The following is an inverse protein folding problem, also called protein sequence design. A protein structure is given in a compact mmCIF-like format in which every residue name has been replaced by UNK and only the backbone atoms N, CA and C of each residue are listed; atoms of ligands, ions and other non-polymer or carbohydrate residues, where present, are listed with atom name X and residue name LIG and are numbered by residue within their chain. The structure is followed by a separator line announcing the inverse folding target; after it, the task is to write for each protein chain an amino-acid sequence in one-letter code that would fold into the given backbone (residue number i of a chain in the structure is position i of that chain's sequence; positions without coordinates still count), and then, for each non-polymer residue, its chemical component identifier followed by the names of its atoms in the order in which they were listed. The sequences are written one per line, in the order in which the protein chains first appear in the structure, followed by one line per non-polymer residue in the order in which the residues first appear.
data_IF_521058127742
#
_entry.id   IF_521058127742
#
_cell.length_a   1.000
_cell.length_b   1.000
_cell.length_c   1.000
_cell.angle_alpha   90.00
_cell.angle_beta   90.00
_cell.angle_gamma   90.00
#
_symmetry.space_group_name_H-M   'P 1'
#
loop_
_entity.id
_entity.type
_entity.pdbx_description
1 polymer ?
#
# COMPACT_ATOMS: atom_id res chain seq x y z
N UNK A 1 -2.16 22.08 4.72
CA UNK A 1 -3.52 22.08 4.25
C UNK A 1 -4.02 20.90 3.96
N UNK A 2 -5.32 21.35 4.48
CA UNK A 2 -6.50 20.31 4.78
C UNK A 2 -7.03 19.96 3.07
N UNK A 3 -5.90 18.66 2.65
CA UNK A 3 -6.43 18.44 0.98
C UNK A 3 -7.41 17.25 1.49
N UNK A 4 -8.57 16.91 0.52
CA UNK A 4 -9.10 15.72 0.82
C UNK A 4 -9.34 15.04 -0.53
N UNK A 5 -9.55 13.78 -0.39
CA UNK A 5 -9.56 13.22 -1.85
C UNK A 5 -11.09 13.61 -2.68
N UNK A 6 -11.14 13.99 -4.11
CA UNK A 6 -12.36 13.89 -4.94
C UNK A 6 -13.33 12.64 -4.75
N UNK A 7 -12.80 11.43 -4.57
CA UNK A 7 -13.46 10.38 -4.39
C UNK A 7 -13.33 9.78 -2.71
N UNK A 8 -14.44 9.00 -2.32
CA UNK A 8 -14.42 8.15 -0.77
C UNK A 8 -13.15 6.96 -1.28
N UNK A 9 -11.76 7.06 -0.83
CA UNK A 9 -10.90 6.12 -0.98
C UNK A 9 -10.99 4.61 -0.82
N UNK A 10 -11.80 4.70 0.90
CA UNK A 10 -12.23 2.86 0.77
C UNK A 10 -13.18 1.95 -0.35
N UNK A 11 -14.08 3.42 -0.67
CA UNK A 11 -15.40 2.99 -1.81
C UNK A 11 -15.14 2.36 -3.16
N UNK A 12 -13.54 3.49 -3.18
CA UNK A 12 -13.17 3.65 -4.57
C UNK A 12 -12.43 1.95 -4.72
N UNK A 13 -11.98 1.37 -3.75
CA UNK A 13 -10.96 0.47 -3.54
C UNK A 13 -12.18 -0.64 -3.83
N UNK A 14 -13.41 -0.50 -2.72
CA UNK A 14 -14.51 -1.38 -2.94
C UNK A 14 -14.95 -1.74 -4.08
N UNK A 15 -15.23 -1.02 -4.93
CA UNK A 15 -16.14 -0.78 -6.36
C UNK A 15 -15.08 -0.92 -7.00
N UNK A 16 -13.62 -1.21 -6.50
CA UNK A 16 -13.15 -1.87 -7.61
C UNK A 16 -12.59 -3.44 -7.51
N UNK A 17 -13.09 -4.21 -6.65
CA UNK A 17 -13.22 -5.42 -6.55
C UNK A 17 -12.41 -5.67 -4.64
N UNK A 18 -11.55 -4.90 -4.48
CA UNK A 18 -10.89 -4.84 -2.84
C UNK A 18 -11.60 -4.58 -2.14
N UNK A 19 -11.96 -5.80 -1.64
CA UNK A 19 -12.81 -5.40 -0.12
C UNK A 19 -12.50 -6.20 1.11
N UNK A 20 -11.81 -7.55 0.49
CA UNK A 20 -11.37 -8.19 1.60
C UNK A 20 -9.97 -7.82 2.05
N UNK A 21 -9.14 -9.00 3.47
CA UNK A 21 -7.72 -9.16 3.83
C UNK A 21 -6.84 -8.06 2.41
N UNK A 22 -6.43 -7.28 2.61
CA UNK A 22 -5.30 -6.58 2.03
C UNK A 22 -4.13 -6.27 2.81
N UNK A 23 -2.99 -6.15 2.39
CA UNK A 23 -2.03 -4.78 2.92
C UNK A 23 -1.56 -4.17 1.34
N UNK A 24 -1.37 -3.21 1.77
CA UNK A 24 -0.86 -2.03 1.05
C UNK A 24 0.74 -1.18 1.71
N UNK A 25 1.88 -1.31 0.58
CA UNK A 25 2.89 -0.37 1.23
C UNK A 25 2.92 0.56 0.14
N UNK A 26 3.33 1.62 0.65
CA UNK A 26 3.62 3.62 -0.30
C UNK A 26 5.01 3.06 -0.08
N UNK A 27 5.73 3.20 -0.75
CA UNK A 27 7.43 2.72 -1.01
C UNK A 27 7.72 4.58 -1.57
N UNK A 28 8.97 4.78 -1.27
CA UNK A 28 9.41 6.54 -1.69
C UNK A 28 10.62 6.16 -2.99
N UNK A 29 9.79 5.08 -3.69
CA UNK A 29 10.98 4.80 -4.99
C UNK A 29 9.68 4.73 -5.98
N UNK A 30 9.89 5.71 -7.41
CA UNK A 30 9.35 5.79 -8.60
C UNK A 30 9.66 4.55 -9.24
N UNK A 31 10.53 4.51 -9.49
CA UNK A 31 11.20 3.21 -10.42
C UNK A 31 10.63 1.98 -9.73
N UNK A 32 9.70 1.85 -10.91
CA UNK A 32 8.63 0.09 -10.48
C UNK A 32 9.86 -0.98 -10.84
N UNK A 33 10.91 -1.31 -11.78
CA UNK A 33 11.87 -2.08 -11.84
C UNK A 33 12.98 -2.00 -10.51
N UNK A 34 13.13 -1.18 -10.11
CA UNK A 34 14.15 -1.08 -8.45
C UNK A 34 12.96 -1.68 -7.02
N UNK A 35 11.86 -1.08 -7.17
CA UNK A 35 11.03 -1.88 -6.51
C UNK A 35 10.91 -3.78 -6.82
N UNK A 36 10.57 -3.92 -7.99
CA UNK A 36 10.22 -5.52 -8.12
C UNK A 36 12.02 -5.90 -8.08
N UNK A 37 12.84 -5.37 -8.01
CA UNK A 37 14.32 -6.16 -7.96
C UNK A 37 14.50 -6.30 -5.94
N UNK A 38 13.74 -5.41 -5.31
CA UNK A 38 13.77 -4.71 -4.12
C UNK A 38 13.07 -6.00 -3.55
N UNK A 39 11.80 -6.63 -3.97
CA UNK A 39 10.84 -7.20 -3.34
C UNK A 39 11.10 -9.00 -4.25
N UNK A 40 12.25 -8.95 -4.78
CA UNK A 40 12.78 -10.03 -5.27
C UNK A 40 11.64 -10.94 -6.36
N UNK A 41 10.83 -9.90 -6.97
CA UNK A 41 9.97 -10.68 -7.92
C UNK A 41 10.75 -11.50 -8.51
N UNK A 42 10.32 -12.78 -9.22
CA UNK A 42 10.90 -13.81 -10.09
C UNK A 42 10.51 -12.94 -11.52
N UNK A 43 11.52 -12.64 -12.63
CA UNK A 43 11.77 -11.75 -13.83
C UNK A 43 10.57 -12.50 -14.96
N UNK A 44 10.41 -13.81 -15.04
CA UNK A 44 9.96 -14.86 -15.51
C UNK A 44 8.36 -14.94 -15.30
N UNK A 45 7.77 -14.20 -14.18
CA UNK A 45 6.87 -14.19 -14.11
C UNK A 45 5.89 -12.94 -13.91
N UNK A 46 6.42 -11.62 -14.44
CA UNK A 46 6.05 -10.31 -14.35
C UNK A 46 5.55 -10.19 -15.54
N UNK A 47 4.09 -9.63 -14.85
CA UNK A 47 3.02 -9.71 -16.10
C UNK A 47 2.58 -7.96 -16.09
N UNK A 48 2.51 -7.16 -17.04
CA UNK A 48 2.37 -5.22 -17.52
C UNK A 48 0.62 -5.49 -17.18
N UNK A 49 -0.33 -5.32 -15.90
CA UNK A 49 -1.63 -5.36 -15.81
C UNK A 49 -2.10 -4.32 -15.78
N UNK A 50 -3.29 -3.99 -15.72
CA UNK A 50 -4.62 -3.50 -14.95
C UNK A 50 -4.90 -3.74 -13.58
N UNK A 51 -5.19 -2.93 -12.73
CA UNK A 51 -5.50 -2.82 -11.23
C UNK A 51 -6.67 -4.65 -11.06
N UNK A 52 -7.82 -4.11 -11.88
CA UNK A 52 -8.65 -5.30 -12.15
C UNK A 52 -8.35 -6.68 -12.66
N UNK A 53 -7.37 -6.93 -13.20
CA UNK A 53 -7.07 -7.70 -13.83
C UNK A 53 -6.12 -8.35 -12.57
N UNK A 54 -5.17 -7.52 -12.10
CA UNK A 54 -4.13 -8.63 -10.96
C UNK A 54 -5.08 -8.82 -9.62
N UNK A 55 -6.38 -8.31 -9.32
CA UNK A 55 -7.15 -8.43 -8.23
C UNK A 55 -8.08 -9.44 -9.39
N UNK A 56 -7.41 -10.15 -10.05
CA UNK A 56 -8.19 -11.51 -10.34
C UNK A 56 -7.75 -12.80 -9.97
N UNK A 57 -6.09 -12.70 -9.64
CA UNK A 57 -5.08 -13.51 -8.78
C UNK A 57 -5.45 -13.48 -7.49
N UNK A 58 -6.30 -12.90 -7.22
CA UNK A 58 -6.82 -12.24 -5.20
C UNK A 58 -7.12 -13.55 -4.92
N UNK A 59 -6.29 -14.08 -3.84
CA UNK A 59 -6.74 -15.59 -3.35
C UNK A 59 -5.80 -14.72 -1.90
N UNK A 60 -7.10 -14.78 -0.97
CA UNK A 60 -6.29 -14.90 0.14
C UNK A 60 -5.76 -16.26 1.01
N UNK A 61 -6.09 -17.37 0.38
CA UNK A 61 -5.92 -18.72 0.70
C UNK A 61 -4.45 -19.37 0.13
N UNK A 62 -4.36 -18.82 -0.91
CA UNK A 62 -3.35 -19.46 -1.79
C UNK A 62 -1.90 -19.56 -0.96
N UNK A 63 -1.13 -20.05 -1.06
CA UNK A 63 0.01 -20.22 -0.77
C UNK A 63 0.76 -19.07 -2.15
N UNK A 64 0.72 -18.82 -2.92
CA UNK A 64 1.15 -18.08 -3.63
C UNK A 64 1.74 -16.84 -3.31
N UNK A 65 2.75 -16.13 -3.54
CA UNK A 65 2.98 -14.68 -2.52
C UNK A 65 3.01 -13.68 -4.06
N UNK A 66 1.91 -13.29 -4.28
CA UNK A 66 1.47 -12.38 -5.27
C UNK A 66 1.95 -11.24 -4.93
N UNK A 67 2.63 -9.89 -5.61
CA UNK A 67 1.97 -8.69 -5.98
C UNK A 67 1.72 -7.61 -6.86
N UNK A 68 1.21 -6.79 -6.79
CA UNK A 68 1.03 -6.09 -7.51
C UNK A 68 1.51 -4.61 -7.25
N UNK A 69 2.71 -4.41 -8.18
CA UNK A 69 3.34 -2.93 -8.21
C UNK A 69 2.67 -1.57 -8.83
N UNK A 70 2.90 -0.47 -8.75
CA UNK A 70 2.19 0.62 -9.81
C UNK A 70 2.86 1.75 -9.03
N UNK A 71 3.25 2.63 -9.98
CA UNK A 71 3.37 4.21 -9.95
C UNK A 71 2.26 4.53 -8.84
N UNK A 72 2.53 5.90 -8.17
CA UNK A 72 1.49 6.35 -7.29
C UNK A 72 2.17 7.99 -8.14
N UNK A 73 3.26 8.43 -7.68
CA UNK A 73 3.72 9.47 -8.69
C UNK A 73 5.12 9.13 -9.02
N UNK A 74 5.77 10.19 -9.70
CA UNK A 74 7.12 9.96 -10.07
C UNK A 74 8.28 9.63 -8.86
N UNK A 75 7.82 9.59 -7.39
CA UNK A 75 8.59 9.20 -6.41
C UNK A 75 8.13 8.59 -6.10
N UNK A 76 6.64 7.57 -5.87
CA UNK A 76 6.03 7.03 -5.06
C UNK A 76 5.22 6.06 -6.03
N UNK A 77 5.80 4.46 -5.44
CA UNK A 77 4.90 3.45 -6.04
C UNK A 77 3.81 2.75 -5.20
N UNK A 78 3.22 2.38 -5.18
CA UNK A 78 2.36 1.41 -4.19
C UNK A 78 2.36 -0.16 -4.56
N UNK A 79 2.74 -0.78 -3.55
CA UNK A 79 2.46 -2.01 -3.36
C UNK A 79 1.61 -2.88 -2.90
N UNK A 80 0.64 -3.64 -3.74
CA UNK A 80 -0.73 -4.11 -2.86
C UNK A 80 0.05 -5.71 -3.03
N UNK A 81 -0.51 -6.44 -2.03
CA UNK A 81 -0.04 -7.73 -1.78
C UNK A 81 -1.72 -8.54 -1.94
N UNK A 82 -1.92 -9.79 -3.14
CA UNK A 82 -2.99 -10.11 -3.39
C UNK A 82 -3.11 -11.12 -3.01
N UNK A 83 -1.95 -12.01 -2.59
CA UNK A 83 -2.69 -13.75 -2.91
C UNK A 83 -0.70 -13.78 -1.77
N UNK A 84 -1.05 -15.07 0.11
CA UNK A 84 0.01 -15.34 -0.05
C UNK A 84 -0.03 -15.14 1.67
N UNK A 85 1.01 -16.08 2.77
CA UNK A 85 1.19 -15.46 3.69
C UNK A 85 2.10 -14.47 4.56
N UNK A 86 3.09 -14.63 5.02
CA UNK A 86 4.03 -13.82 5.65
C UNK A 86 4.63 -12.25 4.66
N UNK A 87 4.46 -11.21 5.02
CA UNK A 87 4.69 -10.08 3.96
C UNK A 87 5.94 -10.12 3.43
N UNK A 88 6.17 -9.54 2.60
CA UNK A 88 7.49 -8.69 2.19
C UNK A 88 8.07 -7.55 3.46
N UNK A 89 9.21 -8.03 3.27
CA UNK A 89 9.63 -7.02 4.20
C UNK A 89 9.90 -6.35 4.34
N UNK A 90 9.17 -4.87 4.69
CA UNK A 90 9.08 -3.22 4.53
C UNK A 90 10.81 -2.84 4.25
N UNK A 91 11.76 -3.65 5.31
CA UNK A 91 12.54 -3.48 5.51
C UNK A 91 13.87 -3.29 4.61
N UNK A 92 13.79 -3.88 3.58
CA UNK A 92 14.83 -4.14 2.70
C UNK A 92 14.02 -2.95 1.54
N UNK A 93 12.96 -2.78 1.62
CA UNK A 93 12.47 -1.49 0.43
C UNK A 93 12.89 -0.01 1.22
N UNK A 94 12.76 0.10 2.20
CA UNK A 94 13.47 0.75 3.39
C UNK A 94 14.91 0.92 3.06
N UNK A 95 15.92 0.55 2.77
CA UNK A 95 16.72 0.71 2.48
C UNK A 95 17.48 1.65 1.51
N UNK A 96 18.16 2.64 2.28
CA UNK A 96 18.92 3.56 1.04
C UNK A 96 18.72 4.92 1.67
N UNK A 97 17.58 5.11 2.60
CA UNK A 97 16.82 6.09 3.11
C UNK A 97 15.24 6.63 2.52
N UNK A 98 15.02 4.95 2.21
CA UNK A 98 13.84 5.59 1.41
C UNK A 98 12.86 4.87 2.54
N UNK A 99 11.39 5.57 2.58
CA UNK A 99 10.58 6.07 3.62
C UNK A 99 9.23 5.07 3.02
N UNK A 100 9.39 3.34 4.08
CA UNK A 100 8.18 2.60 3.50
C UNK A 100 6.92 2.87 4.76
N UNK A 101 5.83 3.17 4.07
CA UNK A 101 4.59 3.10 4.96
C UNK A 101 3.68 2.17 4.76
N UNK A 102 3.09 1.45 5.27
CA UNK A 102 2.38 0.04 5.32
C UNK A 102 0.70 0.10 6.03
N UNK A 103 0.02 0.04 5.01
CA UNK A 103 -1.79 -0.09 5.66
C UNK A 103 -1.91 -1.65 5.83
N UNK A 104 -2.18 -2.29 6.47
CA UNK A 104 -2.90 -3.94 6.90
C UNK A 104 -4.07 -3.79 7.11
N UNK A 105 -4.93 -4.38 6.55
CA UNK A 105 -6.70 -4.56 6.53
C UNK A 105 -7.05 -5.68 6.23
N UNK A 106 -7.61 -6.12 7.99
CA UNK A 106 -7.77 -7.63 8.23
C UNK A 106 -9.41 -7.77 8.11
N UNK A 107 -10.32 -8.60 8.12
CA UNK A 107 -11.77 -8.46 7.71
C UNK A 107 -12.36 -8.00 9.65
N UNK A 108 -11.57 -8.07 10.75
CA UNK A 108 -12.08 -7.25 11.94
C UNK A 108 -11.39 -6.22 12.64
N UNK A 109 -9.82 -5.62 11.79
CA UNK A 109 -9.36 -4.38 12.00
C UNK A 109 -8.50 -3.88 11.63
N UNK A 110 -7.95 -3.14 11.28
CA UNK A 110 -7.23 -1.73 10.83
C UNK A 110 -5.58 -1.79 11.39
N UNK A 111 -4.89 -2.41 11.13
CA UNK A 111 -3.51 -2.22 11.52
C UNK A 111 -3.14 -0.49 11.40
N UNK A 112 -2.37 0.16 12.38
CA UNK A 112 -2.19 1.66 12.34
C UNK A 112 -0.85 1.51 11.51
N UNK A 113 -0.98 2.61 10.76
CA UNK A 113 -0.05 2.75 9.88
C UNK A 113 1.64 2.62 10.15
N UNK A 114 2.44 1.25 10.12
CA UNK A 114 3.56 1.33 10.18
C UNK A 114 4.48 2.47 9.57
N UNK A 115 5.34 2.52 9.87
CA UNK A 115 6.68 3.27 8.76
C UNK A 115 7.95 2.60 9.71
N UNK A 116 8.36 2.52 8.28
CA UNK A 116 10.13 2.01 8.02
C UNK A 116 11.08 3.17 7.23
N UNK A 117 12.44 3.29 7.82
CA UNK A 117 13.11 3.73 6.69
C UNK A 117 14.56 3.23 7.24
N UNK A 118 15.70 3.17 6.18
CA UNK A 118 16.98 2.41 6.34
C UNK A 118 17.00 1.22 7.14
N UNK A 119 15.97 0.37 6.36
CA UNK A 119 16.04 -1.50 7.15
C UNK A 119 15.66 -0.83 8.61
N UNK A 120 15.39 0.11 9.34
CA UNK A 120 14.33 -0.03 10.64
C UNK A 120 12.74 0.17 10.60
N UNK A 121 11.91 -0.81 11.16
CA UNK A 121 10.69 -0.69 11.79
C UNK A 121 10.76 0.04 12.80
N UNK A 122 9.89 1.40 12.68
CA UNK A 122 9.85 2.73 13.38
C UNK A 122 8.52 2.07 14.29
N UNK A 123 7.93 1.11 13.95
CA UNK A 123 6.51 1.35 14.52
C UNK A 123 5.47 2.36 13.61
N UNK A 124 4.40 2.42 14.54
CA UNK A 124 3.32 3.03 13.66
C UNK A 124 3.96 4.74 13.52
N UNK A 125 2.90 5.06 12.28
CA UNK A 125 3.60 6.53 12.00
C UNK A 125 2.96 7.71 12.99
N UNK A 126 1.84 7.26 13.31
CA UNK A 126 1.46 8.16 14.76
C UNK A 126 1.95 9.06 16.21
N UNK A 127 3.08 7.68 16.48
CA UNK A 127 4.08 8.59 17.23
C UNK A 127 5.30 9.15 16.66
N UNK A 128 5.25 8.96 15.65
CA UNK A 128 6.36 10.37 14.66
C UNK A 128 5.78 11.94 14.47
N UNK A 129 6.30 13.08 15.24
CA UNK A 129 5.29 14.08 15.23
C UNK A 129 5.53 15.01 13.88
N UNK A 130 6.82 14.67 13.33
CA UNK A 130 7.24 15.16 11.98
C UNK A 130 5.71 14.83 10.94
N UNK A 131 5.32 13.77 11.05
CA UNK A 131 3.74 13.50 10.30
C UNK A 131 2.60 14.16 10.50
N UNK A 132 2.62 14.48 12.43
CA UNK A 132 1.18 15.00 12.77
C UNK A 132 0.65 15.64 12.06
N UNK A 133 0.89 16.86 11.34
CA UNK A 133 0.16 17.50 10.22
C UNK A 133 -0.33 16.57 9.42
N UNK A 134 -0.11 15.84 9.21
CA UNK A 134 -1.32 14.85 7.86
C UNK A 134 -2.66 13.85 8.51
N UNK A 135 -2.44 14.33 9.90
CA UNK A 135 -3.92 13.89 10.62
C UNK A 135 -4.46 15.01 11.19
N UNK A 136 -4.14 15.80 11.35
CA UNK A 136 -4.21 17.05 12.49
C UNK A 136 -5.62 17.40 12.57
N UNK A 137 -6.48 17.12 11.55
CA UNK A 137 -7.86 17.50 11.69
C UNK A 137 -8.53 16.12 11.26
N UNK A 138 -8.05 14.73 11.60
CA UNK A 138 -9.19 13.70 11.68
C UNK A 138 -9.14 13.26 12.83
N UNK A 139 -10.98 12.76 13.30
CA UNK A 139 -10.79 12.42 14.30
C UNK A 139 -10.40 10.84 14.92
N UNK A 140 -9.92 11.37 16.14
CA UNK A 140 -9.28 10.25 17.12
C UNK A 140 -10.40 9.80 18.07
N UNK A 141 -11.55 9.28 17.22
CA UNK A 141 -13.22 9.08 17.27
C UNK A 141 -12.40 7.12 17.48
N UNK A 142 -13.11 6.66 19.05
CA UNK A 142 -13.02 5.17 19.44
C UNK A 142 -14.20 4.50 18.56
N UNK A 143 -15.49 5.24 18.13
CA UNK A 143 -16.17 4.83 17.95
C UNK A 143 -16.34 4.14 16.33
N UNK A 144 -15.42 5.03 15.10
CA UNK A 144 -15.08 5.12 13.83
C UNK A 144 -15.38 3.15 13.40
N UNK A 145 -16.10 2.98 12.32
CA UNK A 145 -16.14 2.06 11.76
C UNK A 145 -15.33 1.55 11.28
N UNK A 146 -14.46 0.03 10.65
CA UNK A 146 -13.59 0.31 10.10
C UNK A 146 -13.37 0.85 8.87
N UNK A 147 -14.46 0.90 8.01
CA UNK A 147 -14.54 1.65 7.07
C UNK A 147 -13.72 2.83 6.59
N UNK A 148 -14.39 3.47 7.91
CA UNK A 148 -14.28 4.80 7.81
C UNK A 148 -12.50 5.34 8.61
N UNK A 149 -12.32 4.24 9.50
CA UNK A 149 -10.96 4.46 9.89
C UNK A 149 -9.92 4.49 8.68
N UNK A 150 -10.26 2.97 7.73
CA UNK A 150 -9.49 2.78 6.62
C UNK A 150 -9.48 3.86 5.29
N UNK A 151 -10.88 4.65 5.23
CA UNK A 151 -10.60 6.33 4.87
C UNK A 151 -9.70 7.05 4.94
N UNK A 152 -9.76 7.48 6.63
CA UNK A 152 -8.89 8.12 7.20
C UNK A 152 -7.12 7.64 6.90
N UNK A 153 -6.80 6.37 7.33
CA UNK A 153 -5.24 6.11 6.94
C UNK A 153 -5.17 6.05 5.46
N UNK A 154 -5.92 6.04 4.54
CA UNK A 154 -5.97 6.35 3.09
C UNK A 154 -5.46 8.03 3.19
N UNK A 155 -6.37 8.64 3.43
CA UNK A 155 -6.24 10.12 3.08
C UNK A 155 -5.29 10.07 4.15
N UNK A 156 -4.69 9.85 4.66
CA UNK A 156 -3.16 10.21 5.27
C UNK A 156 -1.99 9.87 4.96
N UNK A 157 -2.19 8.89 3.90
CA UNK A 157 -1.16 8.44 2.54
C UNK A 157 -1.50 9.20 1.55
N UNK A 158 -2.49 9.41 1.40
CA UNK A 158 -2.59 10.38 0.05
C UNK A 158 -2.41 12.10 0.03
N UNK A 159 -2.05 11.99 1.61
CA UNK A 159 -1.39 13.72 1.82
C UNK A 159 0.18 13.47 1.78
N UNK A 160 0.51 12.20 2.70
CA UNK A 160 2.13 11.77 2.67
C UNK A 160 2.44 12.00 1.45
N UNK A 161 2.18 11.04 0.11
CA UNK A 161 2.85 10.94 -0.80
C UNK A 161 2.19 12.05 -2.10
N UNK A 162 1.65 12.79 -2.01
CA UNK A 162 0.94 14.19 -2.47
C UNK A 162 0.10 14.07 -3.60
N UNK A 163 -0.19 12.57 -3.75
CA UNK A 163 -1.01 11.75 -4.82
C UNK A 163 -2.68 11.13 -4.11
N UNK A 164 -3.92 11.02 -4.12
CA UNK A 164 -4.91 10.35 -3.74
C UNK A 164 -5.19 9.65 -4.43
N UNK A 165 -5.63 8.21 -4.13
CA UNK A 165 -6.15 7.44 -5.22
C UNK A 165 -7.38 7.59 -6.21
N UNK A 166 -7.50 7.38 -6.98
CA UNK A 166 -8.49 7.71 -8.33
C UNK A 166 -8.80 7.40 -9.28
N UNK A 167 -9.82 6.86 -10.37
CA UNK A 167 -10.30 5.91 -11.12
C UNK A 167 -9.35 6.20 -12.42
N UNK A 168 -8.19 7.40 -12.40
CA UNK A 168 -7.25 7.36 -13.46
C UNK A 168 -6.14 6.40 -13.14
N UNK A 169 -5.70 6.20 -11.13
CA UNK A 169 -5.02 5.75 -10.76
C UNK A 169 -5.23 3.87 -11.24
N UNK A 170 -6.51 3.68 -10.77
CA UNK A 170 -7.12 2.63 -11.17
C UNK A 170 -7.39 1.38 -12.45
N UNK A 171 -7.27 2.87 -13.99
CA UNK A 171 -7.11 2.48 -15.01
C UNK A 171 -5.41 2.50 -15.35
N UNK A 172 -4.11 2.68 -14.62
CA UNK A 172 -3.16 2.69 -15.06
C UNK A 172 -2.70 1.29 -14.74
N UNK A 173 -1.88 0.76 -15.65
CA UNK A 173 -0.92 -0.68 -15.46
C UNK A 173 -0.43 -0.20 -14.56
N UNK A 174 0.48 -1.59 -13.90
CA UNK A 174 1.29 -2.10 -12.83
C UNK A 174 1.95 -2.88 -13.23
N UNK A 175 2.91 -3.62 -12.69
CA UNK A 175 3.50 -4.99 -12.79
C UNK A 175 3.04 -6.14 -11.71
N UNK A 176 2.14 -6.81 -11.96
CA UNK A 176 2.09 -8.02 -11.27
C UNK A 176 3.08 -9.27 -11.20
N UNK A 177 3.58 -9.72 -10.05
CA UNK A 177 4.72 -11.00 -10.26
C UNK A 177 4.48 -11.60 -8.62
N UNK A 178 5.29 -12.54 -8.81
CA UNK A 178 5.27 -14.09 -7.82
C UNK A 178 6.70 -13.49 -6.87
N UNK A 179 6.63 -13.41 -5.71
CA UNK A 179 8.06 -13.35 -4.68
C UNK A 179 8.61 -14.46 -4.56
N UNK A 180 9.92 -14.64 -5.09
CA UNK A 180 10.56 -15.50 -4.85
C UNK A 180 10.65 -16.36 -3.17
N UNK A 181 10.77 -17.75 -3.00
CA UNK A 181 10.85 -17.99 -1.91
C UNK A 181 11.96 -17.89 -1.16
N UNK A 182 11.66 -16.68 0.27
CA UNK A 182 12.98 -16.52 0.84
C UNK A 182 13.51 -17.59 1.28
N UNK A 183 15.11 -18.10 0.71
CA UNK A 183 15.82 -18.86 1.13
C UNK A 183 16.21 -18.70 2.92
#
# INVERSE_FOLDING_TARGET
MNVFPADNQQRLLAEAGLVAYFTALWVDIGDLGEVARRLHIAEDTRVVCGFKTALKSHDPGSLSRTVWISSLTPDWSLILHLTGGHMPDATELSVGGHRVFDITHLEEEIIPIGYSIDGNNLGEIFSHEEYSQYWADLEDDPGLSLDEELEQQLCVMGRITGRFLDREWLASPGVLGELSPSH
#
